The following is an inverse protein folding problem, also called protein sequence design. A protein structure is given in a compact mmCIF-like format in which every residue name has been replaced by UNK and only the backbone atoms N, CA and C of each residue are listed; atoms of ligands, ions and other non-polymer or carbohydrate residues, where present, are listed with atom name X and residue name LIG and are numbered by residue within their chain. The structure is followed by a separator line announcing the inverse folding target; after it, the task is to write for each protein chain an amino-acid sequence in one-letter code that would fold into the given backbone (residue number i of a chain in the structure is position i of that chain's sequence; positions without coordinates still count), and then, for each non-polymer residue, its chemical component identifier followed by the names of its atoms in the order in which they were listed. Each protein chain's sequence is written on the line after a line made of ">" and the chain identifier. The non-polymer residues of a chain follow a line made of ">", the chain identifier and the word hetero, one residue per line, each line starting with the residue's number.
data_IF_079679971976
#
_entry.id   IF_079679971976
#
_cell.length_a   1.000
_cell.length_b   1.000
_cell.length_c   1.000
_cell.angle_alpha   90.00
_cell.angle_beta   90.00
_cell.angle_gamma   90.00
#
_symmetry.space_group_name_H-M   'P 1'
#
loop_
_entity.id
_entity.type
_entity.pdbx_description
1 polymer ?
#
# COMPACT_ATOMS: atom_id res chain seq x y z
N UNK A 1 -22.99 -7.09 17.37
CA UNK A 1 -23.42 -7.99 16.96
C UNK A 1 -23.28 -9.13 15.44
N UNK A 2 -23.04 -8.43 14.96
CA UNK A 2 -23.10 -9.57 13.52
C UNK A 2 -21.40 -9.40 12.82
N UNK A 3 -21.13 -11.13 12.71
CA UNK A 3 -19.62 -11.38 12.69
C UNK A 3 -19.98 -10.63 11.32
N UNK A 4 -18.99 -9.79 10.77
CA UNK A 4 -18.83 -10.38 9.69
C UNK A 4 -18.42 -11.28 8.69
N UNK A 5 -18.82 -11.49 7.51
CA UNK A 5 -18.81 -13.10 7.24
C UNK A 5 -17.50 -13.30 6.85
N UNK A 6 -17.00 -12.31 6.33
CA UNK A 6 -15.34 -12.44 6.13
C UNK A 6 -14.32 -12.81 7.58
N UNK A 7 -14.63 -12.26 8.75
CA UNK A 7 -13.77 -12.68 9.74
C UNK A 7 -14.11 -14.40 10.16
N UNK A 8 -15.17 -15.12 9.58
CA UNK A 8 -15.17 -16.16 9.56
C UNK A 8 -14.07 -16.97 8.27
N UNK A 9 -13.52 -16.37 7.50
CA UNK A 9 -12.41 -16.76 6.43
C UNK A 9 -11.12 -16.65 6.93
N UNK A 10 -10.86 -16.06 7.80
CA UNK A 10 -9.69 -15.30 8.02
C UNK A 10 -9.49 -15.84 9.83
N UNK A 11 -10.25 -16.39 10.55
CA UNK A 11 -9.34 -16.76 11.84
C UNK A 11 -8.42 -16.64 12.48
N UNK A 12 -7.45 -17.38 11.49
CA UNK A 12 -6.45 -18.19 11.14
C UNK A 12 -5.54 -17.39 10.08
N UNK A 13 -4.54 -16.25 10.98
CA UNK A 13 -2.88 -15.88 10.00
C UNK A 13 -2.94 -13.99 9.66
N UNK A 14 -2.42 -13.78 9.13
CA UNK A 14 -2.10 -12.78 9.31
C UNK A 14 -2.88 -11.71 9.25
N UNK A 15 -4.14 -11.91 8.30
CA UNK A 15 -5.52 -11.00 8.04
C UNK A 15 -6.01 -10.70 9.04
N UNK A 16 -6.22 -11.39 9.85
CA UNK A 16 -6.87 -11.38 11.21
C UNK A 16 -7.00 -10.65 11.49
N UNK A 17 -5.18 -9.96 11.86
CA UNK A 17 -4.97 -8.94 12.91
C UNK A 17 -5.17 -7.49 12.41
N UNK A 18 -5.07 -7.70 10.91
CA UNK A 18 -5.08 -6.47 10.26
C UNK A 18 -6.50 -6.03 10.38
N UNK A 19 -7.09 -6.95 10.27
CA UNK A 19 -9.05 -6.49 10.51
C UNK A 19 -9.45 -6.28 12.08
N UNK A 20 -8.66 -6.95 12.92
CA UNK A 20 -8.89 -6.69 13.96
C UNK A 20 -8.54 -5.25 14.73
N UNK A 21 -7.24 -4.96 14.38
CA UNK A 21 -6.97 -3.67 14.23
C UNK A 21 -7.30 -2.46 14.14
N UNK A 22 -8.64 -2.53 12.47
CA UNK A 22 -9.26 -1.72 11.79
C UNK A 22 -9.96 -1.35 12.73
N UNK A 23 -10.51 -2.73 13.46
CA UNK A 23 -12.20 -2.57 14.59
C UNK A 23 -11.39 -1.07 15.84
N UNK A 24 -10.31 -1.91 16.31
CA UNK A 24 -9.58 -0.69 17.07
C UNK A 24 -9.41 0.31 16.84
N UNK A 25 -8.80 0.76 15.68
CA UNK A 25 -8.63 2.21 15.09
C UNK A 25 -9.98 2.68 15.04
N UNK A 26 -10.91 2.12 14.49
CA UNK A 26 -12.71 2.82 14.69
C UNK A 26 -13.27 3.37 15.78
N UNK A 27 -12.71 2.34 16.76
CA UNK A 27 -13.56 2.83 18.11
C UNK A 27 -12.62 3.85 18.68
N UNK A 28 -11.01 3.92 18.57
CA UNK A 28 -10.73 5.40 19.32
C UNK A 28 -10.63 6.60 18.32
N UNK A 29 -11.23 6.12 16.87
CA UNK A 29 -11.30 7.06 15.59
C UNK A 29 -12.78 7.16 15.07
N UNK A 30 -13.89 7.37 15.15
CA UNK A 30 -14.85 6.55 14.72
C UNK A 30 -15.27 7.58 13.85
N UNK A 31 -14.53 8.76 13.20
CA UNK A 31 -15.12 9.70 12.70
C UNK A 31 -14.69 9.44 10.53
N UNK A 32 -13.54 8.29 11.01
CA UNK A 32 -12.90 7.91 9.66
C UNK A 32 -12.90 6.42 9.56
N UNK A 33 -13.49 5.81 8.36
CA UNK A 33 -12.83 4.73 7.76
C UNK A 33 -11.55 4.42 7.84
N UNK A 34 -11.04 3.74 8.56
CA UNK A 34 -9.46 3.49 8.46
C UNK A 34 -9.13 2.53 7.26
N UNK A 35 -8.04 3.17 6.65
CA UNK A 35 -7.56 1.87 5.62
C UNK A 35 -6.89 0.65 6.09
N UNK A 36 -6.68 -0.57 5.65
CA UNK A 36 -6.23 -1.89 5.88
C UNK A 36 -4.76 -0.78 6.78
N UNK A 37 -3.89 -0.39 6.12
CA UNK A 37 -2.49 -0.54 6.18
C UNK A 37 -2.56 0.78 7.43
N UNK A 38 -3.30 1.44 7.96
CA UNK A 38 -3.40 1.72 9.18
C UNK A 38 -2.97 1.10 10.19
N UNK A 39 -3.03 0.44 10.55
CA UNK A 39 -2.42 -0.67 11.34
C UNK A 39 -0.50 -0.79 11.33
N UNK A 40 0.11 -0.61 10.11
CA UNK A 40 1.41 -0.51 10.22
C UNK A 40 1.85 0.83 10.85
N UNK A 41 1.27 1.90 10.76
CA UNK A 41 1.06 3.12 11.72
C UNK A 41 0.74 3.68 12.98
N UNK A 42 -0.18 3.11 13.37
CA UNK A 42 -0.50 2.99 14.50
C UNK A 42 -0.80 2.02 15.81
N UNK A 43 -0.55 0.52 15.58
CA UNK A 43 -0.10 -0.24 16.17
C UNK A 43 0.75 -1.13 15.72
N UNK A 44 2.24 -0.46 15.40
CA UNK A 44 3.02 -0.64 14.88
C UNK A 44 3.97 -2.35 15.55
N UNK A 45 3.76 -1.74 17.65
CA UNK A 45 3.66 -2.82 18.55
C UNK A 45 3.82 -4.53 18.36
N UNK A 46 1.98 -4.08 18.34
CA UNK A 46 0.79 -5.13 18.04
C UNK A 46 1.26 -5.96 16.91
N UNK A 47 1.32 -5.15 15.99
CA UNK A 47 1.50 -5.78 14.77
C UNK A 47 3.01 -6.71 14.35
N UNK A 48 3.98 -6.19 15.31
CA UNK A 48 5.38 -6.94 15.32
C UNK A 48 4.92 -7.73 16.03
N UNK A 49 4.68 -7.90 17.47
CA UNK A 49 4.07 -9.52 18.63
C UNK A 49 3.70 -10.29 17.28
N UNK A 50 2.62 -10.18 16.35
CA UNK A 50 2.11 -11.06 16.22
C UNK A 50 2.44 -11.57 14.68
N UNK A 51 3.87 -10.66 14.33
CA UNK A 51 4.38 -11.20 12.98
C UNK A 51 5.46 -12.26 13.27
N UNK A 52 5.38 -13.38 12.16
CA UNK A 52 6.67 -14.25 12.16
C UNK A 52 7.51 -13.84 11.49
N UNK A 53 8.63 -13.91 12.43
CA UNK A 53 9.98 -13.09 11.24
C UNK A 53 10.74 -14.20 10.19
N UNK A 54 10.55 -15.36 10.49
CA UNK A 54 10.66 -17.03 10.45
C UNK A 54 9.90 -17.18 8.21
N UNK A 55 8.29 -16.36 8.82
CA UNK A 55 8.29 -16.85 7.63
C UNK A 55 6.96 -15.73 7.27
N UNK A 56 7.16 -14.32 6.81
CA UNK A 56 6.37 -12.89 6.61
C UNK A 56 5.93 -12.92 4.95
N UNK A 57 4.75 -12.44 5.20
CA UNK A 57 4.03 -12.28 4.31
C UNK A 57 4.62 -12.40 2.74
N UNK A 58 6.31 -12.42 2.48
CA UNK A 58 6.48 -12.27 1.11
C UNK A 58 6.74 -13.18 1.14
N UNK A 59 7.06 -14.56 2.07
CA UNK A 59 7.33 -16.01 1.86
C UNK A 59 5.82 -16.89 1.49
N UNK A 60 4.47 -15.89 2.12
CA UNK A 60 3.81 -16.89 1.87
C UNK A 60 2.85 -16.71 0.47
N UNK A 61 3.43 -15.20 -0.33
CA UNK A 61 3.31 -15.00 -1.12
C UNK A 61 3.84 -15.71 -2.52
N UNK A 62 5.34 -15.97 -1.99
CA UNK A 62 6.01 -16.34 -3.06
C UNK A 62 6.03 -18.24 -3.09
N UNK A 63 5.81 -18.93 -1.92
CA UNK A 63 5.39 -20.03 -1.94
C UNK A 63 3.93 -20.51 -2.41
N UNK A 64 3.28 -19.56 -2.81
CA UNK A 64 1.61 -20.06 -3.07
C UNK A 64 1.17 -19.77 -4.89
N UNK A 65 1.65 -18.25 -4.59
CA UNK A 65 1.46 -17.41 -6.06
C UNK A 65 1.31 -17.95 -7.21
N UNK A 66 2.83 -18.79 -7.48
CA UNK A 66 3.32 -18.56 -8.49
C UNK A 66 2.81 -20.29 -8.74
N UNK A 67 3.03 -21.31 -7.81
CA UNK A 67 2.76 -22.41 -7.73
C UNK A 67 1.14 -22.59 -8.43
N UNK A 68 0.28 -21.94 -7.74
CA UNK A 68 -1.29 -21.80 -7.95
C UNK A 68 -1.31 -21.62 -9.44
N UNK A 69 -0.57 -20.58 -9.85
CA UNK A 69 -1.33 -20.28 -11.09
C UNK A 69 -0.68 -21.34 -12.45
N UNK A 70 0.87 -21.88 -12.25
CA UNK A 70 1.07 -22.60 -12.93
C UNK A 70 0.49 -24.31 -13.00
N UNK A 71 0.29 -24.33 -11.59
CA UNK A 71 -0.99 -25.83 -11.61
C UNK A 71 -2.46 -25.47 -12.14
N UNK A 72 -2.63 -24.26 -12.57
CA UNK A 72 -3.97 -23.79 -12.96
C UNK A 72 -4.00 -23.72 -14.58
N UNK A 73 -2.80 -23.42 -15.16
CA UNK A 73 -3.07 -23.10 -16.22
C UNK A 73 -2.57 -24.71 -16.93
N UNK A 74 -1.49 -25.43 -16.34
CA UNK A 74 -1.53 -27.40 -16.56
C UNK A 74 -2.67 -27.77 -16.37
N UNK A 75 -3.80 -27.80 -15.78
CA UNK A 75 -5.29 -27.91 -15.74
C UNK A 75 -5.58 -27.72 -16.43
N UNK A 76 -6.21 -26.53 -17.24
CA UNK A 76 -6.83 -26.15 -18.57
C UNK A 76 -6.00 -26.59 -19.65
N UNK A 77 -4.82 -26.57 -19.91
CA UNK A 77 -4.10 -27.37 -20.83
C UNK A 77 -4.33 -29.08 -20.95
N UNK A 78 -4.43 -29.46 -19.92
CA UNK A 78 -4.99 -30.89 -20.02
C UNK A 78 -6.83 -30.99 -19.90
N UNK A 79 -7.23 -30.76 -19.59
CA UNK A 79 -8.71 -30.56 -19.65
C UNK A 79 -9.81 -29.45 -20.72
N UNK A 80 -8.60 -28.67 -20.78
CA UNK A 80 -9.79 -27.22 -21.44
C UNK A 80 -10.79 -26.50 -20.46
N UNK A 81 -10.61 -26.88 -19.10
CA UNK A 81 -11.71 -26.99 -18.11
C UNK A 81 -11.20 -25.34 -17.24
N UNK A 82 -11.65 -24.22 -17.34
CA UNK A 82 -10.94 -22.92 -16.62
C UNK A 82 -11.35 -23.08 -14.58
N UNK A 83 -10.55 -23.54 -14.16
CA UNK A 83 -10.75 -23.18 -12.60
C UNK A 83 -10.71 -21.87 -12.38
N UNK A 84 -11.82 -21.20 -12.59
CA UNK A 84 -12.33 -19.80 -12.08
C UNK A 84 -11.92 -19.16 -10.44
N UNK A 85 -11.64 -20.36 -9.74
CA UNK A 85 -11.00 -19.92 -8.18
C UNK A 85 -9.50 -19.58 -8.47
N UNK A 86 -8.99 -19.72 -9.43
CA UNK A 86 -7.35 -19.78 -9.69
C UNK A 86 -6.87 -18.64 -10.41
N UNK A 87 -7.65 -18.61 -11.38
CA UNK A 87 -7.16 -17.73 -12.35
C UNK A 87 -8.83 -16.07 -11.91
N UNK A 88 -9.27 -16.20 -10.88
CA UNK A 88 -10.31 -14.94 -10.25
C UNK A 88 -8.66 -13.93 -9.81
N UNK A 89 -8.95 -13.04 -10.64
CA UNK A 89 -8.24 -11.23 -10.21
C UNK A 89 -9.14 -10.76 -9.49
N UNK A 90 -10.09 -11.59 -9.15
CA UNK A 90 -11.00 -10.69 -8.39
C UNK A 90 -11.28 -9.11 -8.75
N UNK A 91 -12.22 -8.06 -7.65
CA UNK A 91 -12.42 -6.83 -8.22
C UNK A 91 -11.45 -5.87 -9.05
N UNK A 92 -9.88 -5.82 -8.61
CA UNK A 92 -9.12 -5.02 -9.23
C UNK A 92 -9.37 -5.57 -10.66
N UNK A 93 -9.00 -7.13 -11.18
CA UNK A 93 -9.30 -7.40 -12.57
C UNK A 93 -10.69 -6.30 -13.41
N UNK A 94 -11.30 -6.37 -12.70
CA UNK A 94 -13.02 -5.73 -13.39
C UNK A 94 -12.39 -4.16 -12.87
N UNK A 95 -11.55 -3.59 -11.79
CA UNK A 95 -11.76 -1.78 -11.83
C UNK A 95 -10.22 -1.83 -13.49
N UNK A 96 -9.54 -2.36 -13.23
CA UNK A 96 -8.28 -2.65 -14.46
C UNK A 96 -8.61 -2.08 -15.71
N UNK A 97 -9.79 -3.45 -15.82
CA UNK A 97 -10.50 -3.36 -17.22
C UNK A 97 -11.65 -1.73 -17.72
N UNK A 98 -12.06 -1.85 -16.69
CA UNK A 98 -12.83 -0.93 -16.23
C UNK A 98 -12.44 0.71 -16.43
N UNK A 99 -10.90 0.79 -15.83
CA UNK A 99 -10.18 1.92 -15.84
C UNK A 99 -9.73 2.58 -17.51
N UNK A 100 -9.08 1.20 -18.10
CA UNK A 100 -8.59 0.96 -19.24
C UNK A 100 -10.05 1.69 -20.35
N UNK A 101 -11.08 1.06 -20.09
CA UNK A 101 -12.27 1.43 -20.76
C UNK A 101 -12.77 2.93 -20.70
N UNK A 102 -12.42 3.38 -19.55
CA UNK A 102 -13.11 4.79 -19.38
C UNK A 102 -11.63 5.76 -19.77
N UNK A 103 -10.67 5.69 -19.97
CA UNK A 103 -9.37 6.11 -20.55
C UNK A 103 -9.33 6.16 -22.42
N UNK A 104 -10.27 4.73 -22.70
CA UNK A 104 -10.10 4.87 -24.02
C UNK A 104 -11.25 5.34 -25.13
N UNK A 105 -12.29 5.10 -23.99
CA UNK A 105 -13.80 5.27 -24.73
C UNK A 105 -14.00 6.81 -23.96
N UNK A 106 -13.31 7.78 -23.79
CA UNK A 106 -13.63 8.94 -23.00
C UNK A 106 -15.08 8.97 -21.52
N UNK A 107 -15.34 7.80 -21.04
CA UNK A 107 -16.59 7.70 -20.32
C UNK A 107 -16.48 8.05 -19.47
N UNK A 108 -15.95 9.33 -18.61
CA UNK A 108 -15.77 9.93 -17.37
C UNK A 108 -16.72 9.38 -16.16
N UNK A 109 -16.54 7.79 -16.45
CA UNK A 109 -16.72 7.01 -15.10
C UNK A 109 -15.79 7.77 -14.01
N UNK A 110 -16.04 7.80 -12.62
CA UNK A 110 -15.64 8.17 -11.40
C UNK A 110 -14.51 6.98 -10.64
N UNK A 111 -13.17 6.87 -10.44
CA UNK A 111 -12.53 5.89 -10.03
C UNK A 111 -11.67 7.09 -8.44
N UNK A 112 -11.30 5.91 -8.33
CA UNK A 112 -10.09 6.18 -6.97
C UNK A 112 -8.96 5.94 -7.29
N UNK A 113 -8.26 7.34 -7.84
CA UNK A 113 -6.89 6.90 -8.53
C UNK A 113 -5.78 7.80 -7.47
N UNK A 114 -4.74 7.53 -7.60
CA UNK A 114 -3.05 7.91 -7.18
C UNK A 114 -2.96 9.24 -8.26
N UNK A 115 -3.03 10.35 -7.70
CA UNK A 115 -2.35 11.58 -8.85
C UNK A 115 -2.02 12.70 -8.09
N UNK A 116 -1.53 13.40 -8.88
CA UNK A 116 -1.01 14.98 -8.47
C UNK A 116 -2.27 15.58 -8.11
N UNK A 117 -1.77 16.02 -6.54
CA UNK A 117 -2.68 17.22 -5.91
C UNK A 117 -3.29 18.28 -6.21
N UNK A 118 -2.29 18.80 -6.88
CA UNK A 118 -2.80 19.87 -8.03
C UNK A 118 -4.12 21.24 -7.04
N UNK A 119 -3.44 21.07 -5.73
CA UNK A 119 -4.38 21.81 -4.86
C UNK A 119 -5.92 21.29 -4.51
N UNK A 120 -6.09 20.02 -5.02
CA UNK A 120 -7.01 19.31 -5.00
C UNK A 120 -7.35 19.24 -3.22
N UNK A 121 -6.83 19.13 -2.26
CA UNK A 121 -6.49 18.96 -1.01
C UNK A 121 -5.83 19.90 -0.53
N UNK A 122 -6.53 21.04 -0.28
CA UNK A 122 -5.99 22.69 0.04
C UNK A 122 -4.87 22.50 0.74
N UNK A 123 -5.04 21.96 1.87
CA UNK A 123 -3.68 22.05 2.89
C UNK A 123 -2.74 20.81 2.95
N UNK A 124 -2.35 19.84 1.48
CA UNK A 124 -1.33 19.26 0.94
C UNK A 124 -0.50 19.86 0.21
N UNK A 125 0.65 19.71 0.21
CA UNK A 125 1.56 20.11 -0.95
C UNK A 125 0.92 20.37 -2.29
N UNK A 126 1.39 21.07 -3.46
CA UNK A 126 1.03 21.00 -4.84
C UNK A 126 1.20 19.86 -5.56
N UNK A 127 2.26 19.99 -5.38
CA UNK A 127 3.05 18.29 -5.78
C UNK A 127 2.77 17.30 -5.32
N UNK A 128 2.44 16.95 -4.36
CA UNK A 128 1.68 15.93 -3.43
C UNK A 128 1.19 15.01 -4.30
N UNK A 129 1.71 13.89 -4.24
CA UNK A 129 0.75 12.17 -5.04
C UNK A 129 0.02 11.93 -4.40
N UNK A 130 -1.11 12.19 -4.33
CA UNK A 130 -2.34 11.59 -3.20
C UNK A 130 -3.45 11.03 -3.84
N UNK A 131 -4.22 9.64 -2.92
CA UNK A 131 -5.50 9.52 -3.71
C UNK A 131 -6.68 10.18 -3.16
N UNK A 132 -6.91 10.32 -4.63
CA UNK A 132 -8.60 10.77 -5.00
C UNK A 132 -9.48 10.31 -5.73
N UNK A 133 -10.77 10.42 -5.53
CA UNK A 133 -11.37 10.49 -6.74
C UNK A 133 -11.69 11.41 -7.58
N UNK A 134 -11.65 10.67 -8.89
CA UNK A 134 -11.45 11.65 -10.40
C UNK A 134 -12.17 11.12 -11.35
N UNK A 135 -12.58 11.91 -12.37
CA UNK A 135 -13.52 11.36 -13.10
C UNK A 135 -12.19 11.05 -14.30
N UNK A 136 -12.83 9.66 -15.04
CA UNK A 136 -11.54 9.35 -16.13
C UNK A 136 -11.93 9.41 -17.37
N UNK A 137 -11.37 10.32 -18.21
CA UNK A 137 -11.65 9.86 -19.48
C UNK A 137 -10.24 10.00 -20.26
N UNK A 138 -10.35 9.81 -21.71
CA UNK A 138 -8.69 9.99 -22.30
C UNK A 138 -7.68 10.85 -22.57
N UNK A 139 -8.08 12.49 -21.89
CA UNK A 139 -7.18 13.06 -21.19
C UNK A 139 -6.30 12.69 -19.56
N UNK A 140 -6.83 11.53 -19.49
CA UNK A 140 -6.35 11.21 -17.56
C UNK A 140 -6.81 11.82 -16.98
N UNK A 141 -6.91 12.13 -14.97
CA UNK A 141 -7.73 12.15 -14.22
C UNK A 141 -8.24 13.98 -14.58
N UNK A 142 -9.60 13.74 -13.73
CA UNK A 142 -10.25 14.83 -13.88
C UNK A 142 -10.30 14.71 -11.76
N UNK A 143 -9.49 15.61 -11.59
CA UNK A 143 -9.44 15.30 -9.93
C UNK A 143 -10.96 16.56 -9.45
N UNK A 144 -11.28 15.03 -8.27
CA UNK A 144 -12.34 16.23 -7.50
C UNK A 144 -12.19 16.85 -6.39
N UNK A 145 -12.12 17.91 -6.32
CA UNK A 145 -11.74 18.64 -5.09
C UNK A 145 -11.98 18.55 -3.95
N UNK A 146 -11.67 18.68 -2.79
CA UNK A 146 -11.52 18.14 -1.17
C UNK A 146 -11.15 19.38 -0.60
N UNK A 147 -12.49 19.65 1.37
CA UNK A 147 -11.65 20.32 1.82
C UNK A 147 -10.46 20.08 2.66
N UNK A 148 -10.33 20.57 3.41
CA UNK A 148 -9.04 20.92 4.32
C UNK A 148 -8.91 19.00 4.84
N UNK A 149 -8.28 18.20 4.96
CA UNK A 149 -8.18 17.40 5.72
C UNK A 149 -7.53 17.52 7.18
N UNK A 150 -8.29 16.38 7.90
CA UNK A 150 -8.19 17.36 9.64
C UNK A 150 -6.37 16.86 9.84
N UNK A 151 -6.16 17.33 11.20
CA UNK A 151 -4.77 17.64 11.15
C UNK A 151 -4.08 16.31 11.68
N UNK A 152 -4.68 15.70 12.13
CA UNK A 152 -4.11 14.00 12.79
C UNK A 152 -3.97 13.38 11.43
N UNK A 153 -4.89 13.34 10.43
CA UNK A 153 -4.36 12.55 8.74
C UNK A 153 -3.26 13.03 8.52
N UNK A 154 -3.25 14.51 8.58
CA UNK A 154 -2.37 15.22 7.73
C UNK A 154 -1.48 14.84 7.94
N UNK A 155 -1.21 14.92 9.36
CA UNK A 155 0.31 14.33 10.14
C UNK A 155 0.86 13.34 9.28
N UNK A 156 -0.48 12.76 9.92
CA UNK A 156 0.39 10.92 9.38
C UNK A 156 0.75 11.00 7.68
N UNK A 157 -0.40 11.68 6.58
CA UNK A 157 0.17 11.65 5.31
C UNK A 157 1.74 12.70 5.10
N UNK A 158 1.69 13.89 6.02
CA UNK A 158 2.85 14.87 5.95
C UNK A 158 3.99 14.22 6.23
N UNK A 159 3.91 13.32 7.05
CA UNK A 159 5.43 12.49 7.43
C UNK A 159 5.36 11.50 6.53
N UNK A 160 4.57 10.64 5.49
CA UNK A 160 4.90 9.72 4.61
C UNK A 160 5.15 9.71 3.55
N UNK A 161 4.68 11.17 3.47
CA UNK A 161 4.91 12.13 2.10
C UNK A 161 6.86 12.30 2.20
N UNK A 162 7.01 13.11 3.15
CA UNK A 162 8.28 13.58 3.13
C UNK A 162 9.51 12.46 3.75
N UNK A 163 9.14 11.36 4.02
CA UNK A 163 9.80 10.24 3.84
C UNK A 163 10.30 9.69 2.14
N UNK A 164 9.13 9.80 1.58
CA UNK A 164 9.32 8.87 0.77
C UNK A 164 10.11 10.11 -0.34
N UNK A 165 9.54 11.31 -0.54
CA UNK A 165 10.28 12.62 -0.81
C UNK A 165 11.70 12.26 -1.08
N UNK A 166 12.48 12.12 0.79
CA UNK A 166 13.88 11.58 0.82
C UNK A 166 14.38 10.36 0.18
N UNK A 167 13.40 9.46 0.26
CA UNK A 167 14.05 8.18 -0.55
C UNK A 167 14.37 8.34 -1.94
N UNK A 168 13.41 9.53 -2.82
CA UNK A 168 13.97 9.45 -4.25
C UNK A 168 15.05 10.20 -4.22
N UNK A 169 15.10 11.72 -3.38
CA UNK A 169 16.10 12.27 -3.50
C UNK A 169 17.52 11.62 -2.86
N UNK A 170 17.95 10.72 -2.34
CA UNK A 170 18.41 9.78 -1.70
C UNK A 170 19.42 9.28 -3.06
N UNK A 171 18.30 8.55 -3.28
CA UNK A 171 18.65 7.97 -5.00
C UNK A 171 19.28 8.22 -5.77
N UNK A 172 18.45 10.08 -6.51
CA UNK A 172 18.92 10.32 -6.91
C UNK A 172 20.56 10.65 -7.32
N UNK A 173 20.60 11.57 -5.76
CA UNK A 173 22.08 11.89 -5.53
C UNK A 173 23.24 11.14 -5.03
N UNK A 174 22.70 9.93 -4.73
CA UNK A 174 23.86 8.33 -4.20
C UNK A 174 23.70 9.31 -2.55
N UNK A 175 22.60 9.76 -1.58
CA UNK A 175 23.25 10.25 -0.46
C UNK A 175 22.81 9.38 0.86
N UNK A 176 23.46 8.72 1.50
CA UNK A 176 23.33 7.78 2.44
C UNK A 176 22.21 8.62 3.66
N UNK A 177 22.85 10.06 3.43
CA UNK A 177 22.57 10.98 5.06
C UNK A 177 20.48 11.17 4.60
N UNK A 178 20.56 11.08 3.31
CA UNK A 178 19.15 11.67 2.94
C UNK A 178 18.43 10.14 2.99
N UNK A 179 19.20 9.04 2.84
CA UNK A 179 18.44 7.91 3.13
C UNK A 179 17.67 7.59 4.78
N UNK A 180 19.21 7.85 5.65
CA UNK A 180 18.97 7.80 7.09
C UNK A 180 17.60 9.06 7.27
N UNK A 181 17.49 9.61 6.97
CA UNK A 181 16.55 10.68 7.47
C UNK A 181 15.35 10.45 6.39
N UNK A 182 14.93 9.73 5.59
CA UNK A 182 13.80 9.06 5.37
C UNK A 182 13.54 7.86 6.01
N UNK A 183 14.59 6.95 6.03
CA UNK A 183 13.63 5.62 7.35
C UNK A 183 13.49 6.04 9.10
N UNK A 184 14.62 7.55 9.01
CA UNK A 184 14.01 7.85 10.77
C UNK A 184 13.10 8.23 11.02
N UNK A 185 12.45 9.51 9.27
CA UNK A 185 11.24 9.77 9.69
C UNK A 185 9.71 8.53 9.24
N UNK A 186 10.36 7.26 8.51
CA UNK A 186 9.42 6.64 8.48
C UNK A 186 8.44 5.78 9.58
N UNK A 187 7.33 6.46 10.12
CA UNK A 187 6.24 5.82 10.99
C UNK A 187 6.62 4.28 11.52
N UNK A 188 6.82 3.13 10.55
CA UNK A 188 6.85 2.11 11.29
C UNK A 188 8.31 1.58 11.59
N UNK A 189 9.14 2.89 11.67
CA UNK A 189 10.84 2.80 12.19
C UNK A 189 10.81 3.45 13.36
N UNK A 190 10.99 2.30 14.76
CA UNK A 190 11.16 2.96 16.27
C UNK A 190 11.91 3.86 16.23
N UNK A 191 12.87 4.00 15.76
CA UNK A 191 14.34 4.90 16.18
C UNK A 191 15.76 5.25 14.95
N UNK A 192 15.93 6.16 15.22
CA UNK A 192 17.17 6.73 14.34
C UNK A 192 18.17 5.59 14.28
N UNK A 193 18.23 4.62 15.83
CA UNK A 193 19.63 3.73 15.58
C UNK A 193 18.74 2.46 14.77
N UNK A 194 17.93 1.89 14.87
CA UNK A 194 17.05 0.94 14.36
C UNK A 194 17.05 1.78 12.70
N UNK A 195 16.97 2.52 12.17
CA UNK A 195 16.68 3.45 11.12
C UNK A 195 18.69 3.00 10.34
N UNK A 196 19.09 3.33 11.26
CA UNK A 196 20.33 3.23 10.78
C UNK A 196 20.66 1.56 10.35
N UNK A 197 20.69 0.48 11.26
CA UNK A 197 20.83 -0.84 11.27
C UNK A 197 19.97 -1.46 10.23
N UNK A 198 18.49 -0.92 9.78
CA UNK A 198 17.99 -1.36 8.90
C UNK A 198 18.81 -0.80 7.21
N UNK A 199 18.95 0.24 7.37
CA UNK A 199 19.55 0.85 6.38
C UNK A 199 20.59 0.19 5.96
N UNK A 200 21.74 0.11 6.79
CA UNK A 200 22.94 -0.80 6.54
C UNK A 200 22.70 -2.18 5.81
N UNK A 201 22.06 -2.70 6.89
CA UNK A 201 21.52 -4.34 6.25
C UNK A 201 21.22 -4.38 4.84
N UNK A 202 19.90 -3.15 4.68
CA UNK A 202 19.37 -3.51 2.97
C UNK A 202 20.23 -3.17 2.00
N UNK A 203 21.28 -2.11 2.18
CA UNK A 203 22.77 -1.52 1.40
C UNK A 203 23.04 -3.04 0.80
N UNK A 204 23.51 -3.66 1.93
CA UNK A 204 24.20 -5.00 2.00
C UNK A 204 23.63 -5.98 0.97
N UNK A 205 22.49 -6.18 1.50
CA UNK A 205 21.32 -6.99 1.01
C UNK A 205 20.99 -7.07 -0.69
N UNK A 206 21.02 -5.74 -0.99
CA UNK A 206 21.08 -5.22 -2.33
C UNK A 206 22.12 -4.87 -3.28
N UNK A 207 23.24 -5.01 -2.43
CA UNK A 207 24.71 -4.61 -3.21
C UNK A 207 24.44 -5.03 -4.89
N UNK A 208 24.67 -4.71 -5.77
CA UNK A 208 24.34 -4.19 -7.54
C UNK A 208 23.12 -3.90 -7.58
N UNK A 209 21.96 -3.64 -7.18
CA UNK A 209 21.09 -3.56 -7.49
C UNK A 209 20.43 -2.35 -6.92
N UNK A 210 20.62 -1.44 -5.71
CA UNK A 210 20.34 -0.06 -5.63
C UNK A 210 21.73 0.86 -5.87
N UNK A 211 21.65 2.13 -5.99
CA UNK A 211 22.39 3.03 -6.40
C UNK A 211 23.83 2.63 -5.21
N UNK A 212 24.80 3.38 -5.37
CA UNK A 212 26.23 3.51 -4.20
C UNK A 212 25.35 4.80 -3.56
N UNK A 213 25.20 4.16 -2.46
CA UNK A 213 25.04 5.53 -1.59
C UNK A 213 26.75 5.98 -0.48
N UNK A 214 26.58 7.22 -0.69
CA UNK A 214 27.74 7.92 0.03
C UNK A 214 27.35 8.48 0.99
#
# INVERSE_FOLDING_TARGET
>A
TDEHPEQNRHTKGSWYYVWKGEYEIMECFPEYLPNTYLNYYLQQKEFVEHSNPERTRANEVEETREKNLFDGIDHYEKTGEIDESTFYAGSHGDWIADLAIALKNDTKQRFLVICENKGAIPNMPYDAMVELPAYIGKNGPEVISRDNIPLFQQGLMMQQLNSEKLVVEATIEGSYEKALKAFTLNKTVPSMKVAKEVLDDMIEANKGYWPELK
#
